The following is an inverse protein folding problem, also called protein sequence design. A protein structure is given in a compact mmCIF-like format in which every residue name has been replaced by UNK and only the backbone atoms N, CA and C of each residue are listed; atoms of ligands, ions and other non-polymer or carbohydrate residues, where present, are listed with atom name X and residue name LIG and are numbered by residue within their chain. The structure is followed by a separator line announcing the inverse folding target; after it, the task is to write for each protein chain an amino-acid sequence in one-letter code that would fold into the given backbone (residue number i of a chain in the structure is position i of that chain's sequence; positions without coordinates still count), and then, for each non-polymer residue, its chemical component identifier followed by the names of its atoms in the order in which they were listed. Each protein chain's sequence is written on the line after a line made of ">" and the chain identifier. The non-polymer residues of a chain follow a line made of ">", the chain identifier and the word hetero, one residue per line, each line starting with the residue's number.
data_IF_057163929967
#
_entry.id   IF_057163929967
#
_cell.length_a   1.000
_cell.length_b   1.000
_cell.length_c   1.000
_cell.angle_alpha   90.00
_cell.angle_beta   90.00
_cell.angle_gamma   90.00
#
_symmetry.space_group_name_H-M   'P 1'
#
loop_
_entity.id
_entity.type
_entity.pdbx_description
1 polymer ?
#
# COMPACT_ATOMS: atom_id res chain seq x y z
N UNK A 1 -22.20 -26.50 -45.70
CA UNK A 1 -23.31 -26.41 -46.99
C UNK A 1 -22.69 -25.16 -47.67
N UNK A 2 -22.20 -25.24 -48.64
CA UNK A 2 -22.48 -25.24 -50.21
C UNK A 2 -23.19 -24.14 -50.56
N UNK A 3 -22.34 -23.06 -51.48
CA UNK A 3 -22.24 -23.17 -53.08
C UNK A 3 -23.39 -22.31 -53.36
N UNK A 4 -23.12 -21.30 -54.44
CA UNK A 4 -22.49 -21.27 -55.29
C UNK A 4 -22.47 -19.73 -56.08
N UNK A 5 -21.69 -19.19 -56.58
CA UNK A 5 -21.01 -19.36 -57.78
C UNK A 5 -21.96 -19.27 -59.00
N UNK A 6 -21.65 -18.39 -59.79
CA UNK A 6 -21.91 -18.54 -61.88
C UNK A 6 -21.38 -16.90 -61.98
N UNK A 7 -20.35 -17.36 -62.74
CA UNK A 7 -19.74 -17.47 -64.12
C UNK A 7 -20.78 -17.27 -65.39
N UNK A 8 -20.03 -16.68 -66.38
CA UNK A 8 -19.15 -16.89 -67.18
C UNK A 8 -18.60 -15.85 -68.30
N UNK A 9 -17.32 -15.91 -69.18
CA UNK A 9 -16.97 -16.38 -69.91
C UNK A 9 -17.95 -15.90 -71.24
N UNK A 10 -17.41 -15.14 -72.55
CA UNK A 10 -15.61 -15.47 -73.24
C UNK A 10 -16.16 -14.76 -74.40
N UNK A 11 -14.80 -14.26 -75.29
CA UNK A 11 -13.80 -15.41 -75.98
C UNK A 11 -13.37 -14.03 -76.82
N UNK A 12 -12.11 -14.72 -77.86
CA UNK A 12 -10.94 -14.34 -78.51
C UNK A 12 -11.32 -13.76 -80.26
N UNK A 13 -10.45 -13.12 -80.60
CA UNK A 13 -9.84 -13.41 -82.12
C UNK A 13 -9.39 -12.07 -82.63
N UNK A 14 -7.80 -11.95 -82.74
CA UNK A 14 -6.61 -12.66 -83.97
C UNK A 14 -7.30 -11.89 -85.29
N UNK A 15 -5.69 -11.65 -85.13
CA UNK A 15 -5.26 -11.17 -87.07
C UNK A 15 -5.16 -10.17 -87.15
N UNK A 16 -4.50 -9.25 -88.25
CA UNK A 16 -3.33 -9.84 -89.24
C UNK A 16 -2.67 -8.90 -89.37
N UNK A 17 -1.40 -9.51 -89.73
CA UNK A 17 0.10 -8.83 -89.81
C UNK A 17 0.03 -7.72 -91.41
N UNK A 18 0.57 -6.72 -91.70
CA UNK A 18 1.36 -6.65 -93.02
C UNK A 18 2.66 -6.05 -92.64
N UNK A 19 3.60 -5.73 -93.61
CA UNK A 19 5.24 -5.30 -93.45
C UNK A 19 5.19 -4.11 -94.51
N UNK A 20 5.55 -2.70 -94.22
CA UNK A 20 7.36 -2.74 -95.10
C UNK A 20 7.68 -1.64 -95.34
N UNK A 21 9.20 -1.93 -95.43
CA UNK A 21 10.04 -0.31 -95.67
C UNK A 21 10.53 0.70 -94.71
N UNK A 22 11.61 0.64 -94.65
CA UNK A 22 12.49 1.91 -94.33
C UNK A 22 12.74 3.14 -95.62
N UNK A 23 12.82 3.91 -94.82
CA UNK A 23 13.98 4.82 -95.22
C UNK A 23 14.18 6.28 -95.27
N UNK A 24 15.85 6.38 -94.17
CA UNK A 24 16.13 7.93 -94.64
C UNK A 24 15.19 9.82 -94.78
N UNK A 25 15.40 10.30 -93.60
CA UNK A 25 16.23 11.85 -93.94
C UNK A 25 15.87 12.63 -92.68
N UNK A 26 16.38 13.47 -91.64
CA UNK A 26 16.73 14.02 -90.73
C UNK A 26 16.81 15.47 -91.14
N UNK A 27 16.94 16.24 -90.88
CA UNK A 27 17.33 17.27 -89.37
C UNK A 27 17.06 17.92 -88.58
N UNK A 28 16.96 18.36 -87.58
CA UNK A 28 16.53 19.04 -85.94
C UNK A 28 15.80 19.88 -85.54
N UNK A 29 15.47 19.31 -84.45
CA UNK A 29 15.78 20.96 -83.38
C UNK A 29 15.62 20.92 -82.51
N UNK A 30 16.01 21.33 -81.31
CA UNK A 30 16.74 21.35 -79.74
C UNK A 30 15.19 22.15 -79.52
N UNK A 31 15.03 21.84 -78.01
CA UNK A 31 14.58 22.81 -76.93
C UNK A 31 13.79 21.68 -75.44
N UNK A 32 14.44 21.34 -74.78
CA UNK A 32 14.29 22.35 -73.70
C UNK A 32 13.48 21.88 -72.87
N UNK A 33 13.50 21.58 -71.92
CA UNK A 33 14.90 20.92 -70.81
C UNK A 33 14.50 20.15 -69.49
N UNK A 34 15.20 19.74 -69.06
CA UNK A 34 15.21 18.95 -67.69
C UNK A 34 15.02 19.88 -66.33
N UNK A 35 13.81 20.38 -66.27
CA UNK A 35 13.99 20.90 -65.01
C UNK A 35 13.57 19.83 -63.32
N UNK A 36 14.13 19.72 -62.57
CA UNK A 36 13.46 19.41 -61.30
C UNK A 36 14.67 18.43 -59.91
N UNK A 37 15.96 18.17 -60.82
CA UNK A 37 16.80 16.86 -60.28
C UNK A 37 17.73 17.68 -58.85
N UNK A 38 18.25 18.36 -59.39
CA UNK A 38 19.46 18.91 -58.56
C UNK A 38 18.42 19.66 -56.66
N UNK A 39 17.06 20.19 -57.08
CA UNK A 39 16.44 21.18 -56.02
C UNK A 39 15.69 19.43 -55.11
N UNK A 40 15.02 19.04 -55.48
CA UNK A 40 15.17 17.74 -54.81
C UNK A 40 16.06 16.70 -54.14
N UNK A 41 17.13 16.86 -54.58
CA UNK A 41 18.33 16.14 -53.94
C UNK A 41 19.04 16.82 -52.39
N UNK A 42 18.88 18.25 -53.12
CA UNK A 42 19.52 19.40 -51.99
C UNK A 42 18.43 19.23 -50.87
N UNK A 43 17.19 19.38 -51.08
CA UNK A 43 15.83 19.21 -50.46
C UNK A 43 16.21 17.81 -49.06
N UNK A 44 16.11 16.60 -50.33
CA UNK A 44 16.15 15.36 -49.07
C UNK A 44 17.32 15.36 -48.57
N UNK A 45 18.74 15.89 -48.17
CA UNK A 45 19.82 16.17 -47.49
C UNK A 45 19.02 16.82 -46.34
N UNK A 46 18.73 17.81 -46.57
CA UNK A 46 18.16 18.83 -45.64
C UNK A 46 17.14 18.08 -44.48
N UNK A 47 16.36 17.44 -44.96
CA UNK A 47 15.33 16.50 -44.21
C UNK A 47 16.04 15.40 -43.30
N UNK A 48 16.94 14.66 -44.43
CA UNK A 48 17.99 13.73 -43.26
C UNK A 48 18.54 14.57 -42.15
N UNK A 49 19.12 15.10 -42.50
CA UNK A 49 20.27 15.73 -41.57
C UNK A 49 19.17 16.76 -40.00
N UNK A 50 17.85 17.05 -40.48
CA UNK A 50 16.63 17.60 -39.26
C UNK A 50 16.61 16.29 -38.71
N UNK A 51 16.11 15.27 -39.27
CA UNK A 51 15.41 14.10 -38.97
C UNK A 51 16.70 13.24 -38.17
N UNK A 52 18.35 13.51 -38.71
CA UNK A 52 19.36 12.74 -37.36
C UNK A 52 19.46 14.29 -36.38
N UNK A 53 19.49 15.14 -36.49
CA UNK A 53 19.17 15.93 -35.37
C UNK A 53 18.37 15.64 -34.25
N UNK A 54 16.79 15.79 -35.16
CA UNK A 54 15.96 15.65 -33.86
C UNK A 54 15.62 13.93 -33.33
N UNK A 55 16.21 12.89 -33.92
CA UNK A 55 16.25 11.39 -33.71
C UNK A 55 17.64 11.56 -32.72
N UNK A 56 18.85 12.35 -32.54
CA UNK A 56 19.74 12.22 -31.94
C UNK A 56 19.35 13.04 -30.34
N UNK A 57 18.54 13.69 -30.34
CA UNK A 57 17.94 14.87 -29.44
C UNK A 57 17.08 13.85 -28.78
N UNK A 58 16.23 13.36 -29.71
CA UNK A 58 15.12 12.28 -28.75
C UNK A 58 15.85 11.24 -28.37
N UNK A 59 16.79 10.40 -28.76
CA UNK A 59 17.58 9.84 -28.14
C UNK A 59 18.20 9.77 -26.89
N UNK A 60 18.89 11.36 -26.86
CA UNK A 60 19.10 11.83 -25.50
C UNK A 60 18.40 11.99 -24.54
N UNK A 61 16.80 12.38 -24.95
CA UNK A 61 15.90 12.78 -24.13
C UNK A 61 15.75 11.72 -23.72
N UNK A 62 15.31 10.89 -24.43
CA UNK A 62 15.11 9.25 -23.89
C UNK A 62 16.33 8.52 -22.97
N UNK A 63 17.13 8.33 -23.58
CA UNK A 63 18.79 8.24 -22.14
C UNK A 63 18.72 9.21 -20.97
N UNK A 64 18.61 10.35 -20.96
CA UNK A 64 18.22 10.89 -19.79
C UNK A 64 17.18 10.34 -19.09
N UNK A 65 15.85 10.18 -19.59
CA UNK A 65 14.61 9.97 -18.83
C UNK A 65 14.59 8.61 -18.33
N UNK A 66 15.44 7.49 -19.19
CA UNK A 66 15.48 6.44 -18.52
C UNK A 66 16.91 6.12 -17.33
N UNK A 67 17.50 6.98 -17.40
CA UNK A 67 18.62 7.16 -16.63
C UNK A 67 17.98 8.09 -15.24
N UNK A 68 16.80 8.73 -15.14
CA UNK A 68 16.38 9.51 -14.08
C UNK A 68 15.04 8.59 -12.89
N UNK A 69 15.07 7.35 -13.87
CA UNK A 69 13.56 6.39 -13.49
C UNK A 69 14.52 5.40 -13.65
N UNK A 70 15.38 4.97 -13.73
CA UNK A 70 16.16 3.18 -13.38
C UNK A 70 17.11 3.57 -12.17
N UNK A 71 16.59 2.74 -11.22
CA UNK A 71 17.72 2.17 -10.05
C UNK A 71 19.11 2.71 -10.58
N UNK A 72 20.48 2.87 -9.61
CA UNK A 72 21.62 2.49 -10.09
C UNK A 72 22.30 1.41 -10.30
N UNK A 73 23.24 1.14 -11.17
CA UNK A 73 23.37 -0.51 -11.68
C UNK A 73 24.67 -0.62 -10.77
N UNK A 74 24.83 0.06 -9.39
CA UNK A 74 25.85 -0.07 -8.73
C UNK A 74 25.86 -1.50 -7.80
N UNK A 75 26.71 -2.29 -7.34
CA UNK A 75 26.32 -3.38 -6.28
C UNK A 75 25.08 -2.64 -4.87
N UNK A 76 24.25 -3.42 -4.94
CA UNK A 76 23.51 -3.07 -3.41
C UNK A 76 24.65 -2.55 -2.29
N UNK A 77 24.11 -2.29 -1.59
CA UNK A 77 24.92 -1.86 -0.13
C UNK A 77 24.42 -2.88 0.90
N UNK A 78 23.32 -3.50 0.74
CA UNK A 78 22.77 -4.65 1.64
C UNK A 78 22.44 -5.51 1.25
N UNK A 79 22.83 -7.00 1.89
CA UNK A 79 22.63 -8.20 1.48
C UNK A 79 20.91 -8.39 1.02
N UNK A 80 21.32 -9.45 0.09
CA UNK A 80 19.98 -10.28 -0.71
C UNK A 80 19.27 -10.44 0.82
N UNK A 81 17.67 -9.77 0.74
CA UNK A 81 16.86 -10.35 1.78
C UNK A 81 17.07 -9.54 2.94
N UNK A 82 17.81 -9.11 3.29
CA UNK A 82 17.87 -8.29 4.33
C UNK A 82 17.60 -8.06 5.84
N UNK A 83 16.00 -8.13 5.07
CA UNK A 83 15.19 -7.61 5.91
C UNK A 83 13.91 -8.76 6.59
N UNK A 84 14.61 -9.94 5.70
CA UNK A 84 13.93 -11.22 6.25
C UNK A 84 14.21 -11.66 7.55
N UNK A 85 12.98 -12.22 8.27
CA UNK A 85 13.12 -12.98 9.63
C UNK A 85 14.44 -13.77 9.57
N UNK A 86 14.71 -14.22 8.55
CA UNK A 86 16.16 -14.85 8.41
C UNK A 86 17.28 -14.51 8.68
N UNK A 87 17.56 -13.08 8.04
CA UNK A 87 18.56 -13.00 8.16
C UNK A 87 18.82 -11.60 9.21
N UNK A 88 17.49 -11.14 9.46
CA UNK A 88 17.46 -9.76 10.88
C UNK A 88 16.32 -10.28 11.69
N UNK A 89 16.02 -10.87 11.85
CA UNK A 89 15.04 -11.89 13.05
C UNK A 89 14.97 -10.60 14.14
N UNK A 90 16.00 -10.15 14.64
CA UNK A 90 15.47 -8.93 16.06
C UNK A 90 14.84 -7.54 15.27
N UNK A 91 15.27 -7.53 13.77
CA UNK A 91 14.87 -6.22 13.84
C UNK A 91 13.29 -6.44 12.64
N UNK A 92 12.81 -8.05 12.45
CA UNK A 92 12.05 -7.69 11.71
C UNK A 92 10.44 -7.34 12.26
N UNK A 93 10.64 -7.50 13.95
CA UNK A 93 9.44 -6.68 14.04
C UNK A 93 9.76 -5.26 14.78
N UNK A 94 8.74 -4.06 14.64
CA UNK A 94 9.01 -3.05 15.44
C UNK A 94 8.26 -1.96 15.19
N UNK A 95 8.49 -0.73 16.10
CA UNK A 95 7.61 0.70 16.03
C UNK A 95 7.87 1.85 14.44
N UNK A 96 7.84 0.56 13.39
CA UNK A 96 7.91 1.51 12.13
C UNK A 96 6.93 1.78 11.79
N UNK A 97 5.81 2.76 12.29
CA UNK A 97 5.00 3.37 11.78
C UNK A 97 5.14 4.84 12.24
N UNK A 98 6.02 5.68 12.81
CA UNK A 98 5.69 6.86 13.45
C UNK A 98 4.82 7.68 13.52
N UNK A 99 3.69 7.95 12.61
CA UNK A 99 2.95 9.11 12.08
C UNK A 99 1.61 8.23 13.06
N UNK A 100 2.12 6.91 13.37
CA UNK A 100 0.60 6.57 14.15
C UNK A 100 1.06 6.44 15.79
N UNK A 101 0.08 6.89 16.99
CA UNK A 101 0.69 7.28 18.41
C UNK A 101 1.21 5.85 18.98
N UNK A 102 0.50 4.45 18.52
CA UNK A 102 1.43 3.71 18.85
C UNK A 102 0.80 2.02 18.18
N UNK A 103 1.94 1.55 17.28
CA UNK A 103 1.80 0.68 16.86
C UNK A 103 2.73 -0.13 15.99
N UNK A 104 2.83 -1.75 15.55
CA UNK A 104 4.00 -2.26 15.02
C UNK A 104 3.93 -2.53 13.50
N UNK A 105 4.87 -2.99 12.83
CA UNK A 105 4.90 -3.43 11.96
C UNK A 105 6.13 -4.30 11.53
N UNK A 106 5.61 -5.40 10.42
CA UNK A 106 6.85 -6.20 10.00
C UNK A 106 7.74 -5.32 8.92
N UNK A 107 9.35 -5.60 8.95
CA UNK A 107 9.94 -4.88 7.73
C UNK A 107 9.83 -6.25 6.10
N UNK A 108 8.31 -5.95 5.68
CA UNK A 108 7.93 -6.76 4.81
C UNK A 108 7.44 -5.53 3.70
N UNK A 109 7.57 -5.90 2.51
CA UNK A 109 6.26 -5.64 1.48
C UNK A 109 5.10 -5.88 1.78
N UNK A 110 5.02 -7.27 2.02
CA UNK A 110 3.01 -7.23 2.51
C UNK A 110 3.04 -7.74 4.07
N UNK A 111 3.07 -6.22 5.07
CA UNK A 111 3.39 -6.35 6.11
C UNK A 111 2.28 -6.84 7.23
N UNK A 112 2.27 -7.59 7.86
CA UNK A 112 1.59 -7.91 8.99
C UNK A 112 1.49 -6.13 10.08
N UNK A 113 0.36 -5.42 10.04
CA UNK A 113 0.44 -4.41 10.66
C UNK A 113 -0.74 -3.78 12.09
N UNK A 114 -0.25 -3.79 13.07
CA UNK A 114 -0.90 -3.50 14.95
C UNK A 114 -1.04 -1.59 14.85
N UNK A 115 -2.21 -1.49 15.39
CA UNK A 115 -1.77 -0.38 16.15
C UNK A 115 -3.06 -0.27 16.93
N UNK A 116 -3.18 1.16 18.29
CA UNK A 116 -3.73 1.31 19.33
C UNK A 116 -4.19 2.29 18.37
N UNK A 117 -5.69 2.36 18.73
CA UNK A 117 -6.86 3.59 19.35
C UNK A 117 -7.30 4.39 20.52
N UNK A 118 -7.74 5.45 20.78
CA UNK A 118 -8.53 5.76 21.80
C UNK A 118 -9.19 6.75 22.07
N UNK A 119 -10.58 6.61 22.71
CA UNK A 119 -11.32 7.89 22.65
C UNK A 119 -11.82 7.68 24.06
N UNK A 120 -11.86 9.06 24.39
CA UNK A 120 -12.80 9.57 25.88
C UNK A 120 -14.36 9.26 25.69
N UNK A 121 -15.02 8.65 26.46
CA UNK A 121 -16.41 9.25 26.26
C UNK A 121 -17.29 9.79 27.24
N UNK A 122 -18.27 10.70 26.84
CA UNK A 122 -19.14 11.73 27.18
C UNK A 122 -17.74 12.80 28.17
N UNK A 123 -16.63 13.15 27.19
CA UNK A 123 -16.04 14.55 27.40
C UNK A 123 -16.50 15.74 27.08
N UNK A 124 -17.32 15.30 25.81
CA UNK A 124 -17.94 16.57 25.15
C UNK A 124 -19.33 15.93 24.32
N UNK A 125 -20.39 17.03 24.63
CA UNK A 125 -21.53 16.57 23.54
C UNK A 125 -20.97 16.12 22.05
N UNK A 126 -21.65 15.18 21.79
CA UNK A 126 -21.30 14.60 20.27
C UNK A 126 -20.47 13.58 19.78
N UNK A 127 -20.05 13.21 18.80
CA UNK A 127 -18.79 12.47 18.40
C UNK A 127 -17.39 12.20 19.50
N UNK A 128 -17.07 11.39 19.95
CA UNK A 128 -15.92 10.99 20.76
C UNK A 128 -14.68 11.59 19.85
N UNK A 129 -13.91 11.99 19.88
CA UNK A 129 -12.39 12.40 19.84
C UNK A 129 -11.74 11.19 19.58
N UNK A 130 -11.63 10.55 18.69
CA UNK A 130 -10.83 9.13 18.24
C UNK A 130 -9.53 9.67 18.16
N UNK A 131 -8.40 9.41 18.47
CA UNK A 131 -6.91 9.34 18.50
C UNK A 131 -6.21 8.14 17.79
N UNK A 132 -5.75 8.74 17.09
CA UNK A 132 -4.82 7.16 16.31
C UNK A 132 -3.43 7.69 15.22
N UNK A 133 -3.72 8.96 14.36
CA UNK A 133 -2.65 9.54 14.00
C UNK A 133 -1.82 10.82 14.76
N UNK A 134 -0.60 11.10 14.70
CA UNK A 134 0.16 12.14 15.41
C UNK A 134 -0.23 13.42 14.80
N UNK A 135 -1.12 13.68 14.77
CA UNK A 135 -2.03 15.37 14.11
C UNK A 135 -1.52 16.06 15.34
N UNK A 136 -0.98 17.17 14.57
CA UNK A 136 -0.09 18.06 15.64
C UNK A 136 -1.48 19.12 16.32
N UNK A 137 -2.91 19.41 15.29
CA UNK A 137 -3.77 20.20 15.85
C UNK A 137 -4.95 19.11 16.82
N UNK A 138 -4.37 18.18 16.89
CA UNK A 138 -5.74 17.03 17.85
C UNK A 138 -5.79 17.69 19.47
N UNK A 139 -4.74 18.27 19.72
CA UNK A 139 -4.89 18.91 20.94
C UNK A 139 -4.36 17.79 22.51
N UNK A 140 -3.66 17.20 21.88
CA UNK A 140 -2.83 15.42 22.40
C UNK A 140 -1.53 16.39 22.64
N UNK A 141 -0.99 16.15 24.18
CA UNK A 141 0.28 16.78 24.39
C UNK A 141 0.97 16.82 25.46
N UNK A 142 1.96 16.92 26.07
CA UNK A 142 3.01 16.25 25.30
C UNK A 142 3.24 14.92 25.44
N UNK A 143 3.79 14.37 24.76
CA UNK A 143 4.11 12.80 24.35
C UNK A 143 5.44 12.21 23.98
N UNK A 144 5.80 11.72 23.91
CA UNK A 144 6.98 10.68 23.19
C UNK A 144 7.96 9.36 23.96
N UNK A 145 8.57 8.44 23.76
CA UNK A 145 9.23 7.88 24.56
C UNK A 145 10.25 8.33 25.36
N UNK A 146 10.06 7.53 26.97
CA UNK A 146 10.94 7.53 27.79
C UNK A 146 12.42 6.82 27.96
N UNK A 147 11.50 5.91 27.13
CA UNK A 147 12.68 4.38 26.87
C UNK A 147 12.17 4.12 25.83
N UNK A 148 13.85 3.90 24.64
CA UNK A 148 13.37 3.31 23.60
C UNK A 148 14.55 2.95 22.86
N UNK A 149 15.30 1.48 23.11
CA UNK A 149 16.48 1.15 22.92
C UNK A 149 16.75 0.55 21.44
N UNK A 150 15.41 0.54 20.57
CA UNK A 150 15.27 0.62 18.72
C UNK A 150 15.24 -0.82 18.71
N UNK A 151 15.08 -2.09 19.73
CA UNK A 151 15.62 -3.37 19.04
C UNK A 151 14.41 -4.03 20.27
N UNK A 152 14.52 -4.01 21.51
CA UNK A 152 13.67 -5.02 22.02
C UNK A 152 13.04 -4.30 23.05
N UNK A 153 12.71 -3.18 23.55
CA UNK A 153 11.82 -2.80 24.55
C UNK A 153 11.61 -1.52 24.07
N UNK A 154 9.96 -1.19 24.70
CA UNK A 154 9.89 0.56 24.97
C UNK A 154 8.95 1.26 25.90
N UNK A 155 9.14 1.98 26.18
CA UNK A 155 8.02 2.79 27.15
C UNK A 155 8.11 4.22 27.13
N UNK A 156 6.17 4.38 26.17
CA UNK A 156 6.02 6.37 26.08
C UNK A 156 4.79 6.68 26.44
N UNK A 157 5.06 7.94 27.16
CA UNK A 157 4.00 8.51 27.62
C UNK A 157 3.50 9.33 26.59
N UNK A 158 2.09 9.14 27.30
CA UNK A 158 1.25 10.54 26.22
C UNK A 158 0.22 10.88 26.96
N UNK A 159 -0.22 12.52 26.82
CA UNK A 159 -1.07 13.42 27.53
C UNK A 159 -2.52 13.68 26.62
N UNK A 160 -2.79 13.28 27.52
CA UNK A 160 -4.35 13.77 26.55
C UNK A 160 -5.15 14.43 27.20
N UNK A 161 -4.92 15.56 28.05
CA UNK A 161 -6.28 15.88 28.41
C UNK A 161 -6.19 16.02 30.27
N UNK A 162 -7.27 15.21 30.60
CA UNK A 162 -7.37 14.69 32.03
C UNK A 162 -7.04 13.08 31.38
N UNK A 163 -6.19 12.91 30.34
CA UNK A 163 -5.81 11.15 30.56
C UNK A 163 -4.45 11.23 30.04
N UNK A 164 -3.62 10.51 31.44
CA UNK A 164 -2.65 9.65 31.01
C UNK A 164 -2.36 8.49 30.41
N UNK A 165 -1.92 8.24 29.27
CA UNK A 165 -1.68 6.84 28.58
C UNK A 165 -0.12 6.62 28.58
N UNK A 166 0.09 5.65 29.21
CA UNK A 166 1.57 4.55 29.30
C UNK A 166 1.57 3.17 28.05
N UNK A 167 2.29 3.60 27.04
CA UNK A 167 2.40 2.58 26.03
C UNK A 167 3.70 1.62 25.98
N UNK A 168 3.41 0.38 26.78
CA UNK A 168 4.85 -0.56 26.78
C UNK A 168 5.17 -1.48 25.42
N UNK A 169 5.70 -1.43 25.31
CA UNK A 169 6.48 -3.18 24.46
C UNK A 169 7.44 -3.67 24.72
N UNK A 170 8.08 -4.97 24.72
CA UNK A 170 8.73 -6.27 24.95
C UNK A 170 8.42 -7.14 23.80
N UNK A 171 10.01 -7.35 23.21
CA UNK A 171 10.11 -8.32 22.27
C UNK A 171 11.12 -9.61 22.84
N UNK A 172 10.14 -10.99 22.40
CA UNK A 172 11.25 -11.72 22.60
C UNK A 172 11.57 -12.67 21.84
N UNK A 173 13.19 -13.02 21.50
CA UNK A 173 12.88 -13.32 19.92
C UNK A 173 13.55 -14.85 20.30
N UNK A 174 12.72 -16.00 19.12
CA UNK A 174 12.16 -17.12 19.00
C UNK A 174 11.83 -17.65 17.62
N UNK A 175 11.98 -18.68 17.51
CA UNK A 175 11.39 -19.14 16.10
C UNK A 175 11.88 -18.78 15.10
N UNK A 176 11.40 -18.93 14.12
CA UNK A 176 11.91 -18.79 12.59
C UNK A 176 11.43 -17.18 11.91
N UNK A 177 10.53 -17.10 12.49
CA UNK A 177 9.73 -15.91 11.90
C UNK A 177 9.85 -14.26 12.62
N UNK A 178 10.63 -14.02 13.94
CA UNK A 178 11.10 -12.89 13.83
C UNK A 178 10.48 -12.44 15.68
N UNK A 179 10.33 -14.09 16.10
CA UNK A 179 9.66 -13.92 17.53
C UNK A 179 8.21 -13.46 18.26
N UNK A 180 8.04 -13.26 19.39
CA UNK A 180 6.86 -13.08 20.15
C UNK A 180 7.17 -11.35 20.26
N UNK A 181 6.10 -10.88 20.77
CA UNK A 181 6.21 -9.52 21.55
C UNK A 181 4.36 -9.13 22.29
N UNK A 182 4.44 -8.25 22.90
CA UNK A 182 3.77 -8.09 24.37
C UNK A 182 3.32 -6.95 24.24
N UNK A 183 2.54 -6.22 24.27
CA UNK A 183 2.12 -4.82 24.26
C UNK A 183 0.86 -4.76 26.11
N UNK A 184 1.41 -3.78 26.76
CA UNK A 184 0.77 -3.18 27.77
C UNK A 184 0.40 -1.52 27.48
N UNK A 185 -0.74 -1.30 27.85
CA UNK A 185 -1.61 0.00 27.47
C UNK A 185 -2.21 0.16 28.60
N UNK A 186 -1.70 1.35 29.22
CA UNK A 186 -2.20 1.70 30.84
C UNK A 186 -2.37 3.00 30.84
N UNK A 187 -3.85 3.72 31.67
CA UNK A 187 -4.55 4.34 31.54
C UNK A 187 -5.21 5.41 32.68
N UNK A 188 -4.81 6.30 32.69
CA UNK A 188 -4.42 6.85 34.24
C UNK A 188 -5.24 7.97 34.03
N UNK A 189 -6.50 8.77 35.07
CA UNK A 189 -6.87 9.86 35.34
C UNK A 189 -5.63 10.88 35.15
N UNK A 190 -5.27 11.70 35.24
CA UNK A 190 -4.29 13.22 35.07
C UNK A 190 -4.90 13.49 36.93
N UNK A 191 -3.85 13.42 37.64
CA UNK A 191 -4.06 13.62 38.66
C UNK A 191 -4.24 15.17 38.92
N UNK A 192 -5.79 15.23 39.08
CA UNK A 192 -6.25 16.80 39.23
C UNK A 192 -7.56 16.70 41.11
N UNK A 193 -7.82 17.56 40.99
CA UNK A 193 -8.13 17.54 42.53
C UNK A 193 -10.19 17.14 41.92
N UNK A 194 -10.60 16.65 41.16
CA UNK A 194 -11.67 16.65 40.68
C UNK A 194 -11.87 14.93 40.58
N UNK A 195 -12.61 14.22 41.27
CA UNK A 195 -12.42 12.94 41.50
C UNK A 195 -13.00 11.92 40.29
N UNK A 196 -13.12 12.40 39.34
CA UNK A 196 -14.00 12.25 37.78
C UNK A 196 -13.05 10.58 37.49
N UNK A 197 -13.66 9.60 37.34
CA UNK A 197 -12.89 8.58 36.25
C UNK A 197 -13.33 8.98 35.06
N UNK A 198 -12.93 8.84 34.10
CA UNK A 198 -13.15 9.15 32.36
C UNK A 198 -13.43 7.89 31.91
N UNK A 199 -14.38 7.50 31.35
CA UNK A 199 -14.80 6.16 30.83
C UNK A 199 -13.97 6.14 29.33
N UNK A 200 -12.95 4.87 28.76
CA UNK A 200 -11.86 5.41 28.09
C UNK A 200 -12.31 3.96 27.13
N UNK A 201 -12.58 4.09 25.75
CA UNK A 201 -12.61 3.25 24.92
C UNK A 201 -11.27 2.84 24.28
N UNK A 202 -10.40 1.79 24.48
CA UNK A 202 -9.05 1.68 23.87
C UNK A 202 -9.83 0.65 22.56
N UNK A 203 -9.21 0.02 21.24
CA UNK A 203 -8.98 -0.06 20.34
C UNK A 203 -7.43 -0.75 19.31
N UNK A 204 -7.90 -1.68 19.61
CA UNK A 204 -6.50 -2.74 19.58
C UNK A 204 -6.80 -3.58 17.74
N UNK A 205 -6.12 -3.28 17.05
CA UNK A 205 -6.29 -3.67 15.46
C UNK A 205 -5.16 -4.16 14.83
N UNK A 206 -5.34 -5.13 13.95
CA UNK A 206 -4.44 -5.89 13.13
C UNK A 206 -5.25 -5.65 11.82
N UNK A 207 -4.23 -5.52 11.39
CA UNK A 207 -4.56 -5.37 9.06
C UNK A 207 -3.88 -6.14 9.11
N UNK A 208 -4.19 -6.66 7.44
CA UNK A 208 -2.85 -7.38 6.68
C UNK A 208 -2.92 -6.69 5.06
N UNK A 209 -1.89 -7.10 4.54
CA UNK A 209 -1.96 -6.44 3.52
C UNK A 209 -1.96 -7.91 2.36
N UNK A 210 -2.96 -8.30 1.70
CA UNK A 210 -2.80 -9.04 0.81
C UNK A 210 -4.06 -9.86 1.13
N UNK A 211 -4.16 -11.22 0.52
CA UNK A 211 -5.47 -12.17 0.45
C UNK A 211 -5.35 -13.18 1.88
N UNK A 212 -4.52 -12.78 3.18
CA UNK A 212 -4.50 -13.59 3.98
C UNK A 212 -5.37 -13.47 4.85
N UNK A 213 -6.36 -14.05 5.70
CA UNK A 213 -7.44 -14.52 6.48
C UNK A 213 -7.05 -14.44 7.68
N UNK A 214 -7.57 -13.90 8.47
CA UNK A 214 -8.06 -13.58 9.39
C UNK A 214 -8.71 -14.51 10.54
N UNK A 215 -8.76 -15.39 11.47
CA UNK A 215 -9.87 -16.49 11.95
C UNK A 215 -10.15 -15.83 12.89
N UNK A 216 -11.23 -15.21 13.67
CA UNK A 216 -11.24 -15.27 14.88
C UNK A 216 -11.54 -16.49 16.08
N UNK A 217 -11.36 -16.37 17.21
CA UNK A 217 -11.69 -17.68 17.90
C UNK A 217 -12.41 -17.04 18.89
N UNK A 218 -13.81 -17.58 18.90
CA UNK A 218 -14.70 -17.33 19.85
C UNK A 218 -14.96 -18.02 21.08
N UNK A 219 -14.86 -17.54 22.31
CA UNK A 219 -15.16 -18.84 23.74
C UNK A 219 -16.94 -18.75 23.96
N UNK A 220 -17.06 -18.97 25.28
CA UNK A 220 -18.36 -19.00 25.55
C UNK A 220 -18.61 -18.01 25.72
N UNK A 221 -19.94 -17.40 25.74
CA UNK A 221 -20.88 -16.19 25.33
C UNK A 221 -20.24 -15.12 24.38
N UNK A 222 -19.73 -15.79 23.55
CA UNK A 222 -19.78 -14.97 22.43
C UNK A 222 -18.48 -13.69 22.06
N UNK A 223 -17.57 -13.91 23.01
CA UNK A 223 -16.75 -13.21 23.67
C UNK A 223 -15.40 -13.31 22.57
N UNK A 224 -14.89 -12.69 21.83
CA UNK A 224 -13.48 -12.82 21.33
C UNK A 224 -12.73 -13.29 22.33
N UNK A 225 -12.19 -14.70 21.86
CA UNK A 225 -10.74 -15.29 22.96
C UNK A 225 -9.61 -15.02 21.95
N UNK A 226 -9.23 -15.14 20.74
CA UNK A 226 -7.50 -14.82 19.75
C UNK A 226 -8.23 -14.65 18.56
N UNK A 227 -7.30 -13.95 18.09
CA UNK A 227 -7.39 -13.88 16.09
C UNK A 227 -6.28 -14.62 16.24
N UNK A 228 -6.53 -16.09 15.10
CA UNK A 228 -5.09 -16.73 14.30
C UNK A 228 -5.23 -16.18 12.93
N UNK A 229 -3.60 -16.25 12.97
CA UNK A 229 -3.63 -16.12 11.27
C UNK A 229 -2.53 -16.95 10.48
N UNK A 230 -2.40 -16.90 9.51
CA UNK A 230 -0.64 -17.27 8.70
C UNK A 230 -0.66 -16.00 7.80
N UNK A 231 0.12 -16.00 7.29
CA UNK A 231 1.24 -15.32 6.59
C UNK A 231 2.32 -16.27 6.21
N UNK A 232 2.68 -16.17 4.43
CA UNK A 232 4.77 -16.23 4.02
C UNK A 232 5.24 -16.32 4.95
N UNK A 233 5.58 -15.01 5.85
CA UNK A 233 7.03 -14.55 6.14
C UNK A 233 6.36 -14.87 7.98
N UNK A 234 5.24 -15.42 7.74
CA UNK A 234 4.97 -15.25 9.79
C UNK A 234 4.62 -16.53 10.24
N UNK A 235 4.89 -17.53 9.13
CA UNK A 235 3.88 -18.59 9.27
C UNK A 235 2.32 -18.61 10.28
N UNK A 236 2.10 -19.76 11.49
CA UNK A 236 0.45 -19.65 11.82
C UNK A 236 1.44 -18.69 13.34
N UNK A 237 0.35 -17.41 13.60
CA UNK A 237 1.01 -16.59 14.50
C UNK A 237 -0.86 -16.72 15.00
N UNK A 238 -0.83 -16.01 16.29
CA UNK A 238 -2.06 -15.61 17.21
C UNK A 238 -1.76 -14.19 18.15
N UNK A 239 -2.93 -13.70 17.85
CA UNK A 239 -2.86 -12.28 18.84
C UNK A 239 -4.24 -12.47 19.83
N UNK A 240 -3.78 -11.58 21.22
CA UNK A 240 -4.23 -12.20 22.36
C UNK A 240 -4.88 -11.03 22.62
N UNK A 241 -5.99 -10.47 22.91
CA UNK A 241 -6.36 -9.28 24.13
C UNK A 241 -6.50 -9.53 25.58
N UNK A 242 -6.36 -9.72 26.20
CA UNK A 242 -5.96 -10.14 27.62
C UNK A 242 -7.58 -9.16 28.51
N UNK A 243 -8.01 -10.00 29.47
CA UNK A 243 -8.91 -9.04 30.16
C UNK A 243 -8.31 -7.71 30.76
N UNK A 244 -8.54 -5.99 30.99
CA UNK A 244 -8.28 -5.35 31.90
C UNK A 244 -7.91 -5.96 33.19
N UNK A 245 -7.15 -5.12 33.86
CA UNK A 245 -6.63 -5.12 35.47
C UNK A 245 -6.46 -3.90 35.53
N UNK A 246 -6.45 -3.47 37.24
CA UNK A 246 -5.84 -2.27 37.32
C UNK A 246 -4.47 -2.29 37.61
N UNK A 247 -4.08 -0.87 37.49
CA UNK A 247 -2.13 -0.81 37.33
C UNK A 247 -1.34 -1.49 38.31
N UNK A 248 -0.96 -2.10 38.17
CA UNK A 248 0.37 -2.99 39.36
C UNK A 248 -0.52 -4.51 39.38
N UNK A 249 -1.81 -4.44 39.17
CA UNK A 249 -2.54 -5.69 40.03
C UNK A 249 -2.70 -6.50 38.63
N UNK A 250 -2.70 -8.02 38.92
CA UNK A 250 -3.45 -8.64 38.25
C UNK A 250 -4.85 -9.42 38.62
N UNK A 251 -5.28 -8.86 39.44
CA UNK A 251 -7.08 -9.16 39.05
C UNK A 251 -7.51 -8.91 38.32
N UNK A 252 -8.57 -9.22 37.14
CA UNK A 252 -9.28 -9.11 36.46
C UNK A 252 -10.14 -8.02 36.90
N UNK A 253 -10.41 -6.92 35.78
CA UNK A 253 -11.23 -6.04 36.33
C UNK A 253 -12.57 -6.41 35.25
N UNK A 254 -13.74 -5.73 35.11
CA UNK A 254 -14.93 -5.47 34.26
C UNK A 254 -14.61 -5.03 33.03
N UNK A 255 -14.94 -5.33 31.74
CA UNK A 255 -14.81 -4.51 30.56
C UNK A 255 -15.37 -4.84 29.66
N UNK A 256 -15.69 -4.11 29.00
CA UNK A 256 -17.26 -4.17 27.71
C UNK A 256 -16.73 -3.94 26.67
N UNK A 257 -16.55 -5.20 25.59
CA UNK A 257 -16.01 -5.15 24.49
C UNK A 257 -17.05 -5.19 23.34
N UNK A 258 -16.57 -4.62 22.66
CA UNK A 258 -16.96 -4.35 21.13
C UNK A 258 -16.07 -5.10 19.88
N UNK A 259 -16.36 -5.51 18.74
CA UNK A 259 -15.76 -5.92 17.84
C UNK A 259 -15.92 -5.68 16.48
N UNK A 260 -14.82 -5.51 15.34
CA UNK A 260 -15.58 -5.03 14.08
C UNK A 260 -14.65 -5.87 13.56
N UNK A 261 -14.72 -5.75 12.36
CA UNK A 261 -14.00 -7.26 11.38
C UNK A 261 -15.12 -6.81 9.53
N UNK A 262 -13.63 -6.28 8.65
CA UNK A 262 -13.86 -6.23 7.41
C UNK A 262 -12.87 -6.12 6.61
N UNK A 263 -13.34 -6.14 5.22
CA UNK A 263 -12.30 -6.05 4.43
C UNK A 263 -11.30 -4.60 4.78
N UNK A 264 -9.85 -4.81 4.32
CA UNK A 264 -9.15 -3.50 4.87
C UNK A 264 -9.42 -2.26 3.38
N UNK A 265 -9.59 -0.87 4.17
CA UNK A 265 -10.22 0.05 3.34
C UNK A 265 -9.00 0.59 2.64
N UNK A 266 -7.65 0.41 2.89
CA UNK A 266 -6.38 0.69 3.04
C UNK A 266 -6.32 1.81 3.82
N UNK A 267 -5.02 1.80 4.80
CA UNK A 267 -4.20 2.05 5.97
C UNK A 267 -4.90 3.90 6.39
N UNK A 268 -4.95 4.39 5.36
CA UNK A 268 -4.96 6.45 6.05
C UNK A 268 -6.61 6.17 5.71
N UNK A 269 -7.43 5.05 5.34
CA UNK A 269 -9.27 4.98 5.73
C UNK A 269 -9.62 4.76 6.90
N UNK A 270 -8.97 3.85 8.22
CA UNK A 270 -8.58 3.10 9.19
C UNK A 270 -9.48 3.85 10.01
N UNK A 271 -8.57 5.02 10.23
CA UNK A 271 -9.58 5.91 11.59
C UNK A 271 -10.95 6.59 11.06
N UNK A 272 -11.21 6.76 9.66
CA UNK A 272 -12.10 6.80 9.34
C UNK A 272 -13.18 6.08 9.17
N UNK A 273 -13.19 5.35 8.81
CA UNK A 273 -13.69 3.49 9.19
C UNK A 273 -14.42 3.78 10.63
N UNK A 274 -13.73 3.95 11.96
CA UNK A 274 -14.44 3.78 13.24
C UNK A 274 -15.09 4.99 13.68
N UNK A 275 -15.08 6.04 12.98
CA UNK A 275 -15.56 6.91 13.47
C UNK A 275 -17.37 7.27 13.45
N UNK A 276 -17.64 6.64 12.55
CA UNK A 276 -19.39 6.41 11.92
C UNK A 276 -19.93 5.88 12.96
N UNK A 277 -19.01 4.24 12.87
CA UNK A 277 -19.56 2.75 13.35
C UNK A 277 -19.59 3.21 14.66
N UNK A 278 -18.64 3.93 15.74
CA UNK A 278 -19.11 4.11 17.19
C UNK A 278 -20.55 4.27 17.23
N UNK A 279 -21.33 4.65 16.37
CA UNK A 279 -22.79 4.67 16.42
C UNK A 279 -23.50 3.81 16.29
N UNK A 280 -22.92 2.90 15.21
CA UNK A 280 -23.70 1.56 14.44
C UNK A 280 -23.28 0.28 15.50
N UNK A 281 -23.30 0.25 16.88
CA UNK A 281 -22.67 -0.99 17.45
C UNK A 281 -24.06 -1.50 17.51
N UNK A 282 -24.47 -2.94 16.64
CA UNK A 282 -25.33 -3.83 16.63
C UNK A 282 -24.57 -5.12 17.58
N UNK A 283 -25.62 -5.81 18.46
CA UNK A 283 -25.04 -6.81 18.74
C UNK A 283 -24.62 -7.82 17.76
N UNK A 284 -23.77 -8.50 18.40
CA UNK A 284 -23.28 -9.62 17.12
C UNK A 284 -24.05 -10.96 17.01
N UNK A 285 -25.41 -10.79 17.49
CA UNK A 285 -25.90 -11.77 17.35
C UNK A 285 -26.95 -11.99 15.72
N UNK A 286 -26.69 -10.52 15.22
CA UNK A 286 -27.65 -10.69 14.10
C UNK A 286 -26.79 -10.88 12.72
N UNK A 287 -25.32 -11.21 12.85
CA UNK A 287 -24.37 -11.78 12.14
C UNK A 287 -24.40 -12.91 11.26
N UNK A 288 -24.81 -14.14 12.31
CA UNK A 288 -25.35 -15.49 11.55
C UNK A 288 -26.03 -15.37 10.33
N UNK A 289 -27.20 -14.39 10.08
CA UNK A 289 -28.16 -14.47 8.84
C UNK A 289 -27.74 -13.67 7.79
N UNK A 290 -26.27 -13.43 7.63
CA UNK A 290 -25.76 -12.20 6.36
C UNK A 290 -24.73 -13.70 5.81
N UNK A 291 -24.66 -14.72 5.73
CA UNK A 291 -23.90 -15.86 4.94
C UNK A 291 -24.65 -16.34 3.91
#
# INVERSE_FOLDING_TARGET
>A
MARGERRRRAAQAEGTRTVERAARGGPARRGGGSQGAPGRAALAIVVLFLALGLSGRWMLTWYRARRAVTLHSAPPALPPDSSSPAVAPDLFWGTYRPHVYFGMKTRSPQPLLTGLMWAQQGATPGTPKLRHTCEQGDGVGPFGWEFHDGLSFGRQHIQDGALRLTTEFVKRPGGQHGGDWSWRVTVEPQASGTSALPLVSLFFYVVTDGKEVLLPEVGAKGQLKFISGHTSELGDFRLTLMPPTSPGDTAPKYGSYNVFWSSNPGLALLTEMVVPRQQETKPWRDWQAAR
#
